data_IF_504200761623
#
_entry.id   IF_504200761623
#
_cell.length_a   1.000
_cell.length_b   1.000
_cell.length_c   1.000
_cell.angle_alpha   90.00
_cell.angle_beta   90.00
_cell.angle_gamma   90.00
#
_symmetry.space_group_name_H-M   'P 1'
#
loop_
_entity.id
_entity.type
_entity.pdbx_description
1 polymer ?
#
# COMPACT_ATOMS: atom_id res chain seq x y z
N UNK A 1 -16.30 36.91 7.30
CA UNK A 1 -16.01 35.24 6.32
C UNK A 1 -15.21 36.18 5.45
N UNK A 2 -15.12 35.29 3.91
CA UNK A 2 -14.48 35.94 3.03
C UNK A 2 -13.68 37.19 2.46
N UNK A 3 -15.05 37.71 2.48
CA UNK A 3 -15.00 39.17 2.56
C UNK A 3 -14.42 40.11 3.32
N UNK A 4 -14.34 39.99 4.30
CA UNK A 4 -13.97 40.40 5.72
C UNK A 4 -12.43 39.97 5.73
N UNK A 5 -12.27 38.74 5.66
CA UNK A 5 -10.74 38.27 5.40
C UNK A 5 -9.84 39.05 4.26
N UNK A 6 -10.62 39.18 3.11
CA UNK A 6 -9.80 39.96 1.82
C UNK A 6 -9.87 42.27 2.39
N UNK A 7 -10.90 42.33 3.17
CA UNK A 7 -10.50 43.91 3.88
C UNK A 7 -10.00 43.78 4.73
N UNK A 8 -9.40 42.76 5.51
CA UNK A 8 -8.43 42.75 6.81
C UNK A 8 -7.18 42.81 6.04
N UNK A 9 -7.25 41.89 4.72
CA UNK A 9 -5.70 41.85 4.38
C UNK A 9 -5.35 43.18 3.64
N UNK A 10 -6.42 43.99 2.88
CA UNK A 10 -5.84 45.54 2.60
C UNK A 10 -4.71 45.72 1.64
N UNK A 11 -4.21 46.25 1.57
CA UNK A 11 -2.65 46.44 1.13
C UNK A 11 -1.82 45.59 0.83
N UNK A 12 -1.39 44.63 2.02
CA UNK A 12 -0.28 43.60 2.53
C UNK A 12 -0.56 42.93 1.44
N UNK A 13 0.68 42.95 1.09
CA UNK A 13 1.59 42.12 -0.03
C UNK A 13 1.88 40.46 0.03
N UNK A 14 1.59 40.26 1.08
CA UNK A 14 1.97 39.22 1.54
C UNK A 14 0.79 38.74 2.89
N UNK A 15 0.21 37.48 2.60
CA UNK A 15 -1.22 36.52 3.12
C UNK A 15 -0.74 35.39 3.92
N UNK A 16 -0.52 35.29 5.15
CA UNK A 16 -0.97 34.00 5.74
C UNK A 16 -2.19 33.21 5.95
N UNK A 17 -2.19 32.26 5.44
CA UNK A 17 -3.88 31.79 5.53
C UNK A 17 -3.41 30.08 6.61
N UNK A 18 -4.41 30.63 7.40
CA UNK A 18 -4.42 29.38 8.10
C UNK A 18 -5.37 28.33 8.00
N UNK A 19 -5.40 27.46 7.17
CA UNK A 19 -6.10 26.36 6.28
C UNK A 19 -6.51 25.03 7.27
N UNK A 20 -6.98 23.97 7.04
CA UNK A 20 -7.12 22.32 7.16
C UNK A 20 -8.18 21.91 8.05
N UNK A 21 -7.72 20.91 8.79
CA UNK A 21 -8.31 20.65 9.68
C UNK A 21 -9.17 20.94 11.11
N UNK A 22 -10.09 21.23 11.20
CA UNK A 22 -10.72 20.83 13.19
C UNK A 22 -11.04 19.33 13.39
N UNK A 23 -10.40 18.94 14.43
CA UNK A 23 -10.67 17.37 14.59
C UNK A 23 -11.89 17.28 15.26
N UNK A 24 -13.15 18.41 15.39
CA UNK A 24 -14.20 18.35 15.54
C UNK A 24 -15.18 18.59 14.78
N UNK A 25 -14.87 18.59 13.37
CA UNK A 25 -15.72 19.03 12.55
C UNK A 25 -15.49 17.94 11.19
N UNK A 26 -14.12 18.08 10.88
CA UNK A 26 -13.54 17.51 9.64
C UNK A 26 -12.73 16.24 9.90
N UNK A 27 -12.42 15.89 11.04
CA UNK A 27 -11.83 14.25 11.30
C UNK A 27 -12.11 13.76 12.53
N UNK A 28 -13.10 13.30 12.89
CA UNK A 28 -14.11 13.33 13.99
C UNK A 28 -13.75 11.75 14.07
N UNK A 29 -12.84 11.38 15.19
CA UNK A 29 -13.66 9.87 15.76
C UNK A 29 -14.82 8.79 15.50
N UNK A 30 -15.07 7.59 14.49
CA UNK A 30 -16.17 7.19 14.62
C UNK A 30 -16.39 7.49 12.51
N UNK A 31 -15.90 8.64 12.22
CA UNK A 31 -16.81 9.35 11.31
C UNK A 31 -15.29 9.55 10.24
N UNK A 32 -15.70 8.52 9.19
CA UNK A 32 -14.27 8.65 7.87
C UNK A 32 -14.90 9.98 6.94
N UNK A 33 -13.66 10.50 6.84
CA UNK A 33 -13.67 11.87 5.54
C UNK A 33 -14.21 10.97 4.45
N UNK A 34 -15.20 11.92 3.69
CA UNK A 34 -15.95 11.07 2.02
C UNK A 34 -14.71 12.17 0.87
N UNK A 35 -14.08 12.77 1.35
CA UNK A 35 -13.16 13.65 0.46
C UNK A 35 -12.24 13.82 1.20
N UNK A 36 -11.04 13.92 0.26
CA UNK A 36 -9.54 14.76 0.70
C UNK A 36 -9.33 16.13 0.23
N UNK A 37 -10.57 16.90 -0.63
CA UNK A 37 -10.92 18.17 -0.45
C UNK A 37 -10.57 18.67 0.77
N UNK A 38 -10.51 20.03 0.57
CA UNK A 38 -10.68 20.92 1.68
C UNK A 38 -12.05 21.22 1.94
N UNK A 39 -12.84 21.82 3.30
CA UNK A 39 -14.11 22.33 3.17
C UNK A 39 -14.85 23.62 2.20
N UNK A 40 -15.22 23.06 1.61
CA UNK A 40 -15.62 24.25 0.74
C UNK A 40 -15.68 25.80 1.17
N UNK A 41 -15.80 26.36 2.42
CA UNK A 41 -15.63 27.66 2.86
C UNK A 41 -14.29 28.02 2.76
N UNK A 42 -13.41 26.85 3.15
CA UNK A 42 -11.97 27.07 3.36
C UNK A 42 -11.03 27.27 2.01
N UNK A 43 -12.04 26.30 0.54
CA UNK A 43 -11.64 26.39 -0.53
C UNK A 43 -12.08 27.29 -1.16
N UNK A 44 -13.56 28.13 -0.75
CA UNK A 44 -13.47 29.68 -1.46
C UNK A 44 -12.85 30.84 -0.78
N UNK A 45 -12.19 30.81 0.33
CA UNK A 45 -11.22 31.74 1.13
C UNK A 45 -9.93 31.53 0.28
N UNK A 46 -9.39 30.61 -0.02
CA UNK A 46 -7.88 29.97 -0.82
C UNK A 46 -8.10 30.61 -1.90
N UNK A 47 -9.56 30.62 -3.31
CA UNK A 47 -9.58 30.67 -4.66
C UNK A 47 -9.29 32.57 -4.28
N UNK A 48 -10.25 33.24 -3.33
CA UNK A 48 -10.32 34.55 -3.75
C UNK A 48 -9.01 35.07 -3.15
N UNK A 49 -8.11 34.68 -2.13
CA UNK A 49 -6.92 35.04 -1.88
C UNK A 49 -5.70 35.06 -3.22
N UNK A 50 -6.05 33.45 -4.16
CA UNK A 50 -5.14 33.13 -5.49
C UNK A 50 -5.72 34.39 -6.57
N UNK A 51 -7.22 34.57 -6.26
CA UNK A 51 -7.46 35.65 -7.11
C UNK A 51 -7.16 37.16 -6.82
N UNK A 52 -6.98 37.14 -5.56
CA UNK A 52 -6.61 38.77 -5.49
C UNK A 52 -4.75 39.00 -5.78
N UNK A 53 -4.01 38.06 -6.13
CA UNK A 53 -2.62 38.14 -6.75
C UNK A 53 -1.93 38.51 -5.83
N UNK A 54 -1.94 38.05 -4.81
CA UNK A 54 -1.18 38.65 -3.31
C UNK A 54 0.24 37.65 -3.44
N UNK A 55 0.79 37.74 -2.21
CA UNK A 55 1.88 36.47 -2.35
C UNK A 55 1.03 35.89 -1.08
N UNK A 56 1.34 34.28 -1.60
CA UNK A 56 0.23 33.61 -0.55
C UNK A 56 0.99 32.19 0.29
N UNK A 57 1.06 32.73 1.59
CA UNK A 57 1.81 31.34 2.54
C UNK A 57 0.35 30.78 2.97
N UNK A 58 0.30 29.58 2.79
CA UNK A 58 -0.65 28.45 3.69
C UNK A 58 -0.07 27.95 4.74
N UNK A 59 -0.60 28.09 5.85
CA UNK A 59 0.04 26.93 7.06
C UNK A 59 -1.33 25.86 7.05
N UNK A 60 -1.10 24.81 6.68
CA UNK A 60 -2.02 23.82 6.54
C UNK A 60 -1.87 23.16 7.99
N UNK A 61 -2.87 23.12 8.37
CA UNK A 61 -3.36 22.46 9.74
C UNK A 61 -3.60 21.17 9.90
N UNK A 62 -3.31 19.63 9.45
CA UNK A 62 -4.08 18.49 9.12
C UNK A 62 -2.90 17.55 9.57
N UNK A 63 -3.59 15.97 10.10
CA UNK A 63 -3.71 14.74 10.50
C UNK A 63 -3.21 13.75 8.95
N UNK A 64 -3.37 14.26 7.84
CA UNK A 64 -3.82 13.72 7.10
C UNK A 64 -3.67 14.26 5.73
N UNK A 65 -3.80 13.53 4.81
CA UNK A 65 -3.47 14.49 3.00
C UNK A 65 -4.77 15.28 2.69
N UNK A 66 -4.33 16.25 2.28
CA UNK A 66 -5.42 17.27 1.34
C UNK A 66 -4.81 17.42 -0.16
N UNK A 67 -6.14 17.32 -0.95
CA UNK A 67 -5.91 17.22 -2.37
C UNK A 67 -6.33 18.80 -2.70
N UNK A 68 -5.35 19.25 -3.33
CA UNK A 68 -5.92 21.16 -3.57
C UNK A 68 -5.64 21.47 -4.82
N UNK A 69 -5.35 20.02 -5.68
CA UNK A 69 -5.47 20.40 -7.34
C UNK A 69 -4.67 21.58 -7.45
N UNK A 70 -4.45 22.37 -8.98
CA UNK A 70 -4.02 23.32 -9.01
C UNK A 70 -3.79 24.50 -8.24
N UNK A 71 -4.53 24.73 -6.95
CA UNK A 71 -4.60 25.66 -6.50
C UNK A 71 -3.52 25.64 -5.71
N UNK A 72 -2.63 24.63 -5.89
CA UNK A 72 -1.39 24.58 -4.96
C UNK A 72 -0.66 24.98 -5.73
N UNK A 73 -0.87 25.25 -6.90
CA UNK A 73 0.38 25.93 -7.42
C UNK A 73 0.87 27.52 -7.78
N UNK A 74 -0.03 27.53 -7.07
CA UNK A 74 -0.95 29.27 -6.93
C UNK A 74 -0.37 29.86 -5.64
N UNK A 75 0.33 29.34 -4.65
CA UNK A 75 0.32 29.19 -3.30
C UNK A 75 1.86 29.40 -3.22
N UNK A 76 2.81 30.23 -2.86
CA UNK A 76 4.05 30.10 -2.67
C UNK A 76 4.57 29.70 -1.39
N UNK A 77 4.03 29.55 -0.56
CA UNK A 77 4.55 28.39 0.27
C UNK A 77 4.27 27.84 1.05
N UNK A 78 3.98 26.29 1.65
CA UNK A 78 2.87 25.65 2.53
C UNK A 78 3.80 25.16 3.51
N UNK A 79 3.38 25.38 5.15
CA UNK A 79 3.90 24.91 5.88
C UNK A 79 2.81 23.96 6.53
N UNK A 80 3.30 22.77 6.59
CA UNK A 80 2.54 21.79 7.41
C UNK A 80 2.52 21.40 9.11
N UNK A 81 1.34 21.53 10.02
CA UNK A 81 1.31 20.96 11.03
C UNK A 81 0.50 20.21 11.45
N UNK A 82 0.55 19.29 12.24
CA UNK A 82 0.18 18.15 12.47
C UNK A 82 -1.13 18.87 14.07
N UNK A 83 -1.91 19.07 13.91
CA UNK A 83 -2.85 19.45 14.95
C UNK A 83 -2.62 18.49 16.63
N UNK A 84 -3.24 19.59 17.32
CA UNK A 84 -3.48 19.09 19.11
C UNK A 84 -2.23 19.45 20.12
N UNK A 85 -1.80 20.45 19.52
CA UNK A 85 -0.22 20.55 20.63
C UNK A 85 -1.02 21.85 21.50
N UNK A 86 -0.30 21.89 22.32
CA UNK A 86 -0.65 23.68 23.29
C UNK A 86 0.23 24.47 22.70
N UNK A 87 1.36 23.91 22.24
CA UNK A 87 2.26 25.20 21.80
C UNK A 87 2.64 25.30 19.93
N UNK A 88 1.70 24.80 19.55
CA UNK A 88 1.44 24.93 18.12
C UNK A 88 1.62 25.79 17.53
N UNK A 89 1.01 27.05 18.28
CA UNK A 89 0.85 28.02 17.53
C UNK A 89 2.42 28.76 17.62
N UNK A 90 3.14 28.82 18.64
CA UNK A 90 4.56 29.01 19.05
C UNK A 90 5.15 28.32 17.85
N UNK A 91 5.31 26.72 17.69
CA UNK A 91 5.86 26.08 16.96
C UNK A 91 6.40 26.70 15.48
N UNK A 92 4.77 26.88 14.79
CA UNK A 92 4.06 27.54 13.37
C UNK A 92 5.07 29.51 13.55
N UNK A 93 5.03 29.66 14.29
CA UNK A 93 5.48 30.67 13.99
C UNK A 93 6.91 30.98 14.23
N UNK A 94 7.64 29.90 14.90
CA UNK A 94 9.21 29.74 14.69
C UNK A 94 9.74 29.12 13.55
N UNK A 95 8.93 28.72 13.02
CA UNK A 95 9.14 28.06 11.60
C UNK A 95 8.61 29.28 10.68
N UNK A 96 7.52 29.71 10.61
CA UNK A 96 7.37 30.82 9.25
C UNK A 96 8.65 31.96 9.19
N UNK A 97 8.96 32.16 10.52
CA UNK A 97 9.85 33.70 11.06
C UNK A 97 11.65 33.24 11.25
N UNK A 98 11.59 32.01 10.74
CA UNK A 98 12.66 31.61 10.50
C UNK A 98 13.69 31.06 11.42
N UNK A 99 13.09 31.11 12.96
CA UNK A 99 14.06 31.08 14.09
C UNK A 99 14.22 29.55 14.28
N UNK A 100 13.63 28.72 13.83
CA UNK A 100 13.75 27.24 13.06
C UNK A 100 13.93 26.74 12.14
N UNK A 101 14.69 26.46 11.19
CA UNK A 101 14.35 25.83 9.74
C UNK A 101 13.44 24.22 10.11
N UNK A 102 12.32 24.04 9.67
CA UNK A 102 11.72 23.38 9.54
C UNK A 102 11.92 21.78 8.78
N UNK A 103 12.03 20.70 9.33
CA UNK A 103 12.70 19.48 9.19
C UNK A 103 11.70 18.21 9.57
N UNK A 104 10.41 18.35 9.52
CA UNK A 104 9.54 17.55 9.69
C UNK A 104 9.74 16.74 8.46
N UNK A 105 9.24 15.50 8.46
CA UNK A 105 8.70 14.04 7.08
C UNK A 105 7.62 14.03 7.10
N UNK A 106 6.70 13.53 5.68
CA UNK A 106 6.22 13.28 5.47
C UNK A 106 5.67 11.40 6.03
N UNK A 107 4.66 11.40 7.24
CA UNK A 107 4.60 9.43 7.35
C UNK A 107 3.88 9.06 6.63
N UNK A 108 3.43 9.55 5.32
CA UNK A 108 2.24 9.05 5.02
C UNK A 108 2.34 9.72 3.02
N UNK A 109 2.74 8.82 1.90
CA UNK A 109 1.92 9.78 1.12
C UNK A 109 0.77 10.64 0.35
N UNK A 110 1.27 11.34 -0.26
CA UNK A 110 0.13 12.29 -0.36
C UNK A 110 -0.69 12.17 -1.82
N UNK A 111 -1.62 11.71 -1.96
CA UNK A 111 -2.10 11.63 -3.55
C UNK A 111 -1.95 12.99 -4.45
N UNK A 112 -2.00 12.53 -5.41
CA UNK A 112 -2.36 13.71 -6.91
C UNK A 112 -3.75 13.96 -6.69
N UNK A 113 -4.69 13.22 -6.70
CA UNK A 113 -6.10 13.13 -6.51
C UNK A 113 -6.56 11.99 -5.55
N UNK A 114 -7.78 12.07 -5.77
CA UNK A 114 -8.90 11.15 -4.99
C UNK A 114 -8.90 9.98 -5.56
N UNK A 115 -8.98 10.24 -7.32
CA UNK A 115 -9.39 9.33 -8.12
C UNK A 115 -8.13 7.62 -8.41
N UNK A 116 -6.80 8.65 -7.77
CA UNK A 116 -6.00 7.28 -7.56
C UNK A 116 -5.75 6.22 -6.67
N UNK A 117 -6.41 6.45 -5.65
CA UNK A 117 -6.97 5.67 -4.80
C UNK A 117 -7.39 4.50 -4.99
N UNK A 118 -7.18 3.39 -4.22
CA UNK A 118 -7.89 2.00 -4.48
C UNK A 118 -9.41 2.45 -3.43
N UNK A 119 -10.27 1.76 -3.96
CA UNK A 119 -11.64 1.56 -3.24
C UNK A 119 -11.34 1.61 -1.32
N UNK A 120 -12.33 1.98 -0.82
CA UNK A 120 -11.89 2.67 0.57
C UNK A 120 -12.20 1.44 1.30
N UNK A 121 -12.93 0.35 0.90
CA UNK A 121 -12.62 -1.17 1.51
C UNK A 121 -11.94 -2.09 0.63
N UNK A 122 -11.44 -1.27 0.08
CA UNK A 122 -9.94 -2.77 -0.83
C UNK A 122 -9.12 -2.90 0.39
N UNK A 123 -8.94 -3.99 1.22
CA UNK A 123 -7.60 -3.99 2.68
C UNK A 123 -6.31 -4.49 1.87
N UNK A 124 -6.13 -4.43 0.56
CA UNK A 124 -4.60 -4.80 -0.27
C UNK A 124 -3.75 -3.89 0.30
N UNK A 125 -2.77 -4.27 1.03
CA UNK A 125 -1.47 -3.42 1.16
C UNK A 125 -0.71 -3.19 0.09
N UNK A 126 -0.17 -4.26 -0.57
CA UNK A 126 -0.13 -4.87 -2.32
C UNK A 126 -0.70 -3.84 -3.67
N UNK A 127 -1.95 -3.52 -3.33
CA UNK A 127 -3.13 -2.75 -3.85
C UNK A 127 -2.88 -1.19 -4.37
N UNK A 128 -1.44 -0.94 -3.98
CA UNK A 128 -1.37 0.32 -4.06
C UNK A 128 -1.64 1.50 -3.08
N UNK A 129 -1.67 1.18 -1.29
CA UNK A 129 -2.10 1.60 -0.11
C UNK A 129 -1.30 2.56 0.24
N UNK A 130 0.20 1.93 0.33
CA UNK A 130 1.41 2.09 1.13
C UNK A 130 2.72 2.78 0.12
N UNK A 131 3.41 3.61 0.35
CA UNK A 131 4.63 4.00 -0.41
C UNK A 131 5.08 3.17 -0.95
N UNK A 132 5.54 1.72 -0.73
CA UNK A 132 6.13 0.77 -1.35
C UNK A 132 5.56 0.51 -2.54
N UNK A 133 4.19 0.71 -3.02
CA UNK A 133 3.82 -0.14 -3.79
C UNK A 133 3.24 0.82 -4.94
N UNK A 134 2.84 2.25 -4.39
CA UNK A 134 2.22 3.26 -5.06
C UNK A 134 3.40 3.64 -6.44
N UNK A 135 3.36 3.45 -7.71
CA UNK A 135 3.75 4.58 -8.22
C UNK A 135 4.05 6.17 -8.34
N UNK A 136 5.11 6.67 -8.80
CA UNK A 136 5.39 7.93 -8.27
C UNK A 136 4.86 9.13 -9.13
N UNK A 137 4.17 8.89 -10.07
CA UNK A 137 3.19 9.35 -10.56
C UNK A 137 1.80 9.84 -9.86
N UNK A 138 0.99 9.22 -9.16
CA UNK A 138 0.24 9.08 -8.53
C UNK A 138 0.55 9.94 -6.97
N UNK A 139 1.83 10.24 -6.92
CA UNK A 139 2.09 11.13 -5.70
C UNK A 139 2.63 12.28 -5.43
N UNK A 140 1.85 13.21 -4.90
CA UNK A 140 1.89 14.42 -5.30
C UNK A 140 3.14 15.35 -4.11
N UNK A 141 2.72 14.70 -2.86
CA UNK A 141 3.94 14.28 -1.34
C UNK A 141 4.27 12.82 -1.36
N UNK A 142 5.59 12.68 -1.67
CA UNK A 142 6.04 11.31 -0.55
C UNK A 142 6.21 11.14 0.36
N UNK A 143 5.68 9.59 1.13
CA UNK A 143 6.30 9.38 1.98
C UNK A 143 8.09 9.62 2.09
N UNK A 144 8.23 10.45 3.72
CA UNK A 144 9.63 10.97 3.90
C UNK A 144 9.95 12.33 3.35
N UNK A 145 8.92 12.35 2.53
CA UNK A 145 8.83 14.72 1.93
C UNK A 145 8.95 15.77 2.83
N UNK A 146 10.03 16.32 3.16
CA UNK A 146 9.64 17.75 3.75
C UNK A 146 10.61 18.50 3.37
N UNK A 147 10.76 19.82 2.81
CA UNK A 147 11.95 20.87 3.05
C UNK A 147 12.41 21.34 4.15
N UNK A 148 13.29 21.78 3.68
CA UNK A 148 14.24 22.87 4.98
C UNK A 148 14.06 24.19 4.23
N UNK A 149 15.04 25.41 5.05
CA UNK A 149 15.41 26.51 4.92
C UNK A 149 16.76 26.24 4.78
N UNK A 150 17.18 25.04 4.95
CA UNK A 150 18.79 24.50 4.33
C UNK A 150 18.73 23.33 3.29
N UNK A 151 20.26 23.13 2.46
CA UNK A 151 19.92 22.80 1.31
C UNK A 151 21.42 21.53 1.84
N UNK A 152 21.04 20.84 2.11
CA UNK A 152 22.02 18.87 2.47
C UNK A 152 22.53 18.14 1.23
N UNK A 153 23.49 18.51 1.06
CA UNK A 153 24.48 17.30 -0.03
C UNK A 153 24.67 16.11 0.34
N UNK A 154 24.47 14.97 -0.15
CA UNK A 154 24.64 13.75 -0.07
C UNK A 154 25.78 12.83 -0.44
N UNK A 155 27.07 12.35 -0.18
CA UNK A 155 27.65 12.18 -0.56
C UNK A 155 28.56 10.74 0.32
N UNK A 156 29.28 10.12 -0.48
CA UNK A 156 30.61 9.23 -0.21
C UNK A 156 29.72 8.26 0.15
N UNK A 157 28.71 7.59 0.09
CA UNK A 157 27.74 6.54 0.83
C UNK A 157 28.68 4.73 0.03
N UNK A 158 28.85 4.63 1.12
CA UNK A 158 29.55 2.98 1.47
C UNK A 158 28.66 1.91 2.05
N UNK A 159 28.33 0.95 1.27
CA UNK A 159 27.70 -0.28 1.93
C UNK A 159 28.32 -1.56 1.80
N UNK A 160 28.50 -2.36 3.08
CA UNK A 160 28.60 -3.57 3.38
C UNK A 160 27.87 -4.33 4.29
N UNK A 161 27.26 -5.93 3.83
CA UNK A 161 26.86 -6.93 4.74
C UNK A 161 27.80 -8.18 5.04
N UNK A 162 27.47 -8.03 6.20
CA UNK A 162 27.73 -9.45 7.18
C UNK A 162 27.02 -10.17 7.55
N UNK A 163 26.14 -10.60 6.66
CA UNK A 163 24.96 -11.39 6.37
C UNK A 163 23.79 -11.14 7.36
N UNK A 164 23.65 -10.59 8.76
CA UNK A 164 22.74 -10.40 9.36
C UNK A 164 22.12 -8.59 9.47
N UNK A 165 23.65 -8.21 9.69
CA UNK A 165 23.55 -6.50 9.35
C UNK A 165 23.98 -5.83 7.80
N UNK A 166 23.12 -4.78 7.69
CA UNK A 166 23.71 -4.16 6.36
C UNK A 166 23.98 -2.66 7.25
N UNK A 167 25.34 -2.36 6.70
CA UNK A 167 26.33 -1.09 7.22
C UNK A 167 26.58 -0.14 6.52
N UNK A 168 25.76 1.31 6.55
CA UNK A 168 25.45 1.95 5.54
C UNK A 168 26.69 3.34 6.26
N UNK A 169 27.24 3.99 5.51
CA UNK A 169 28.08 5.27 5.89
C UNK A 169 28.27 6.31 4.75
N UNK A 170 27.43 7.30 5.00
CA UNK A 170 27.56 8.95 3.85
C UNK A 170 27.85 9.76 4.91
N UNK A 171 28.22 10.69 4.03
CA UNK A 171 28.68 12.55 4.09
C UNK A 171 27.24 13.05 3.90
N UNK A 172 26.98 13.86 4.81
CA UNK A 172 25.99 15.08 4.55
C UNK A 172 26.81 16.56 4.67
N UNK A 173 26.76 17.14 3.92
CA UNK A 173 27.45 18.93 3.86
C UNK A 173 26.40 19.95 4.00
N UNK A 174 25.90 20.79 4.65
CA UNK A 174 24.93 21.78 4.36
C UNK A 174 25.36 22.58 3.29
N UNK A 175 24.83 22.51 2.54
CA UNK A 175 25.81 24.09 0.91
C UNK A 175 24.75 25.24 1.58
N UNK A 176 23.40 24.88 2.23
CA UNK A 176 22.73 26.60 2.30
C UNK A 176 23.27 26.96 3.29
N UNK A 177 22.51 28.35 3.74
CA UNK A 177 23.07 29.56 4.73
C UNK A 177 22.69 29.16 6.21
N UNK A 178 21.27 28.72 5.94
CA UNK A 178 21.11 28.05 7.38
C UNK A 178 20.96 27.40 7.78
N UNK A 179 21.77 27.59 9.40
CA UNK A 179 21.81 25.75 10.47
C UNK A 179 20.65 24.67 10.03
N UNK A 180 20.26 23.61 9.71
CA UNK A 180 19.33 23.04 9.63
C UNK A 180 19.54 21.57 10.75
N UNK A 181 18.24 20.84 10.38
CA UNK A 181 18.29 19.47 10.79
C UNK A 181 18.10 18.48 9.48
N UNK A 182 18.34 17.40 9.44
CA UNK A 182 18.34 16.76 8.26
C UNK A 182 18.00 15.34 8.75
N UNK A 183 17.00 14.24 7.87
CA UNK A 183 16.31 13.19 7.93
C UNK A 183 17.06 11.95 7.50
N UNK A 184 18.20 11.38 6.97
CA UNK A 184 18.89 10.62 6.31
C UNK A 184 17.37 9.46 6.03
N UNK A 185 17.25 9.13 5.33
CA UNK A 185 16.16 7.84 5.01
C UNK A 185 17.15 7.02 4.25
N UNK A 186 17.28 5.79 4.03
CA UNK A 186 17.77 4.28 3.63
C UNK A 186 16.65 3.92 3.61
N UNK A 187 16.64 3.45 2.03
CA UNK A 187 15.42 2.49 1.11
C UNK A 187 16.02 0.92 0.87
N UNK A 188 15.30 0.23 0.49
CA UNK A 188 15.87 -0.96 -0.15
C UNK A 188 14.96 -1.37 -0.92
N UNK A 189 15.22 -1.79 -2.16
CA UNK A 189 14.64 -2.15 -3.58
C UNK A 189 15.26 -3.58 -3.97
N UNK A 190 14.54 -4.70 -3.97
CA UNK A 190 14.97 -6.09 -4.77
C UNK A 190 14.35 -6.45 -6.24
N UNK A 191 15.82 -6.97 -6.95
CA UNK A 191 15.50 -7.37 -8.04
C UNK A 191 15.82 -9.23 -7.42
N UNK A 192 14.74 -9.88 -7.13
CA UNK A 192 15.00 -10.99 -7.21
C UNK A 192 15.60 -12.16 -8.02
N UNK A 193 16.47 -13.13 -7.41
CA UNK A 193 16.78 -14.21 -8.52
C UNK A 193 16.12 -15.09 -8.80
N UNK A 194 14.72 -15.17 -8.20
CA UNK A 194 13.93 -16.05 -8.60
C UNK A 194 12.72 -15.37 -9.55
N UNK A 195 12.65 -15.84 -10.64
CA UNK A 195 12.30 -14.29 -11.77
C UNK A 195 10.68 -14.20 -11.66
N UNK A 196 9.62 -15.41 -10.66
CA UNK A 196 8.28 -15.39 -10.80
C UNK A 196 7.43 -14.87 -9.78
N UNK A 197 7.69 -14.20 -8.79
CA UNK A 197 7.25 -13.28 -7.80
C UNK A 197 7.20 -12.18 -8.83
N UNK A 198 5.68 -11.83 -8.95
CA UNK A 198 5.28 -10.22 -9.82
C UNK A 198 6.16 -9.09 -9.16
N UNK A 199 6.78 -8.34 -9.59
CA UNK A 199 7.28 -7.12 -9.43
C UNK A 199 6.32 -6.41 -8.35
N UNK A 200 5.39 -6.53 -8.03
CA UNK A 200 3.97 -5.95 -7.03
C UNK A 200 4.33 -6.48 -5.45
N UNK A 201 5.45 -7.51 -5.14
CA UNK A 201 5.78 -8.38 -4.07
C UNK A 201 6.63 -7.45 -2.93
N UNK A 202 7.17 -6.65 -3.97
CA UNK A 202 8.68 -6.43 -3.16
C UNK A 202 8.96 -4.76 -2.56
N UNK A 203 7.58 -4.33 -2.80
CA UNK A 203 7.92 -2.78 -2.84
C UNK A 203 8.86 -2.29 -1.86
N UNK A 204 9.30 -0.83 -2.34
CA UNK A 204 10.32 -0.36 -1.44
C UNK A 204 9.95 -0.06 0.17
N UNK A 205 10.98 -0.54 0.31
CA UNK A 205 11.17 -0.14 2.16
C UNK A 205 12.10 0.71 2.95
N UNK A 206 11.55 1.36 3.41
CA UNK A 206 12.44 2.03 4.87
C UNK A 206 13.05 0.96 6.13
N UNK A 207 14.68 1.16 5.59
CA UNK A 207 15.44 -0.10 5.99
C UNK A 207 16.08 0.47 7.46
N UNK A 208 16.39 2.17 7.34
CA UNK A 208 16.73 2.82 8.52
C UNK A 208 16.69 4.41 8.19
N UNK A 209 16.53 4.78 9.38
CA UNK A 209 16.83 6.42 9.28
C UNK A 209 17.80 7.04 10.18
N UNK A 210 18.32 8.19 10.52
CA UNK A 210 19.12 8.96 11.29
C UNK A 210 17.93 10.72 11.04
N UNK A 211 18.17 10.86 12.02
CA UNK A 211 17.54 12.60 12.14
C UNK A 211 19.13 13.48 13.00
N UNK A 212 19.67 13.90 12.12
CA UNK A 212 20.70 14.48 12.15
C UNK A 212 20.47 16.21 12.73
N UNK A 213 20.79 16.85 13.78
CA UNK A 213 20.65 18.12 14.05
C UNK A 213 21.75 18.90 14.02
N UNK A 214 21.18 20.22 13.52
CA UNK A 214 21.72 21.53 13.51
C UNK A 214 23.11 21.44 12.80
N UNK A 215 23.02 20.89 11.56
CA UNK A 215 24.10 21.00 10.73
C UNK A 215 24.47 22.52 10.43
N UNK A 216 25.47 22.92 10.78
CA UNK A 216 25.85 24.51 10.13
C UNK A 216 26.34 24.64 9.31
N UNK A 217 26.51 26.35 8.27
CA UNK A 217 26.67 26.29 6.61
C UNK A 217 28.28 26.13 6.74
N UNK A 218 28.07 25.06 5.57
CA UNK A 218 28.96 24.32 4.97
C UNK A 218 29.68 23.05 6.16
N UNK A 219 29.12 22.88 7.14
CA UNK A 219 29.70 21.77 7.98
C UNK A 219 29.68 20.09 6.92
N UNK A 220 30.51 19.46 7.01
CA UNK A 220 30.58 18.21 6.58
C UNK A 220 30.58 16.84 8.07
N UNK A 221 29.08 16.26 7.84
CA UNK A 221 29.21 15.23 9.49
C UNK A 221 28.93 13.95 8.14
N UNK A 222 29.73 12.89 8.70
CA UNK A 222 29.57 11.66 8.47
C UNK A 222 28.80 10.77 9.53
N UNK A 223 27.56 10.12 9.01
CA UNK A 223 26.70 9.40 9.49
C UNK A 223 26.94 7.86 9.07
N UNK A 224 26.41 7.33 10.42
CA UNK A 224 26.65 5.65 10.20
C UNK A 224 25.32 5.09 10.35
N UNK A 225 24.98 4.04 10.06
CA UNK A 225 23.31 3.17 10.01
C UNK A 225 23.43 2.06 10.01
N UNK A 226 22.88 1.35 10.37
CA UNK A 226 22.91 -0.05 10.37
C UNK A 226 21.09 -0.61 10.40
N UNK A 227 20.89 -1.31 9.31
CA UNK A 227 20.11 -2.27 8.98
C UNK A 227 19.86 -3.64 9.20
N UNK A 228 19.41 -4.49 10.08
CA UNK A 228 18.89 -5.56 10.28
C UNK A 228 18.48 -6.17 8.49
N UNK A 229 18.87 -7.38 7.99
CA UNK A 229 18.68 -8.40 6.78
C UNK A 229 17.20 -8.48 7.12
N UNK A 230 17.15 -8.87 8.56
CA UNK A 230 15.40 -9.35 8.46
C UNK A 230 14.42 -8.21 7.89
N UNK A 231 14.83 -7.05 8.00
CA UNK A 231 13.86 -6.25 7.31
C UNK A 231 13.61 -6.15 6.09
N UNK A 232 14.29 -6.98 5.42
CA UNK A 232 14.25 -6.99 4.33
C UNK A 232 13.22 -8.31 3.86
N UNK A 233 12.91 -9.23 5.11
CA UNK A 233 12.40 -10.60 4.66
C UNK A 233 11.11 -10.17 4.44
N UNK A 234 10.39 -11.32 3.67
CA UNK A 234 8.73 -11.10 2.79
C UNK A 234 8.49 -12.36 3.87
N UNK A 235 6.91 -12.41 3.65
CA UNK A 235 6.21 -13.63 4.09
C UNK A 235 6.12 -14.40 2.64
N UNK A 236 6.29 -15.43 2.73
CA UNK A 236 5.98 -16.47 1.77
C UNK A 236 4.58 -17.21 2.05
N UNK A 237 3.67 -17.07 1.64
CA UNK A 237 2.56 -17.75 1.79
C UNK A 237 2.50 -18.87 1.49
N UNK A 238 3.43 -19.81 0.63
CA UNK A 238 3.22 -21.18 1.07
C UNK A 238 3.61 -21.74 2.09
N UNK A 239 4.87 -21.39 2.76
CA UNK A 239 5.96 -21.52 4.22
C UNK A 239 4.62 -21.24 5.33
N UNK A 240 4.06 -19.91 4.78
CA UNK A 240 3.84 -19.31 6.16
C UNK A 240 4.77 -18.70 6.84
N UNK A 241 5.95 -18.15 6.36
CA UNK A 241 7.21 -17.66 7.67
C UNK A 241 7.43 -16.54 6.35
N UNK A 242 8.46 -15.81 7.37
CA UNK A 242 9.04 -14.65 7.03
C UNK A 242 10.18 -15.45 5.88
N UNK A 243 10.94 -15.21 5.02
CA UNK A 243 11.84 -15.40 4.25
C UNK A 243 12.63 -14.38 3.98
N UNK A 244 13.91 -14.13 3.72
CA UNK A 244 14.65 -13.60 3.04
C UNK A 244 15.45 -13.63 1.52
N UNK A 245 14.29 -12.67 0.31
CA UNK A 245 14.61 -13.19 -0.86
C UNK A 245 16.08 -13.20 -1.00
N UNK A 246 16.71 -14.10 -2.09
CA UNK A 246 18.19 -14.19 -2.45
C UNK A 246 17.35 -12.80 -4.00
N UNK A 247 18.60 -12.07 -4.01
CA UNK A 247 18.30 -11.15 -5.05
C UNK A 247 19.26 -10.01 -5.16
N UNK A 248 19.34 -9.22 -6.01
CA UNK A 248 20.37 -8.07 -6.43
C UNK A 248 19.73 -6.95 -5.23
N UNK A 249 19.80 -6.23 -4.55
CA UNK A 249 19.26 -5.14 -3.73
C UNK A 249 19.67 -3.78 -4.06
N UNK A 250 18.77 -3.25 -4.59
CA UNK A 250 19.38 -1.73 -4.65
C UNK A 250 18.78 -0.98 -3.05
N UNK A 251 19.84 -0.26 -2.59
CA UNK A 251 19.94 0.08 -1.68
C UNK A 251 20.61 1.98 -1.55
N UNK A 252 19.32 3.03 -1.26
CA UNK A 252 19.74 4.02 -1.57
C UNK A 252 19.32 4.53 -0.45
N UNK A 253 20.20 6.14 -0.89
CA UNK A 253 19.96 6.74 0.80
C UNK A 253 19.57 7.76 0.22
N UNK A 254 17.94 8.79 0.33
CA UNK A 254 17.20 9.69 -0.39
C UNK A 254 16.35 10.68 0.70
N UNK A 255 15.71 11.92 0.42
CA UNK A 255 14.95 12.65 1.45
C UNK A 255 13.71 12.16 1.68
N UNK A 256 13.35 11.32 0.73
CA UNK A 256 12.20 10.88 0.40
C UNK A 256 11.73 9.20 -0.06
N UNK A 257 10.79 8.34 0.01
CA UNK A 257 11.00 7.34 -0.52
C UNK A 257 10.71 7.66 -2.28
N UNK A 258 10.88 8.44 -3.01
CA UNK A 258 11.30 8.41 -4.60
C UNK A 258 12.17 9.05 -4.85
N UNK A 259 13.04 9.54 -4.09
CA UNK A 259 14.61 10.08 -4.50
C UNK A 259 15.39 9.27 -3.81
N UNK A 260 16.31 8.92 -5.07
CA UNK A 260 17.21 8.08 -4.74
C UNK A 260 19.28 8.71 -5.10
N UNK A 261 18.89 9.94 -5.00
CA UNK A 261 20.00 10.73 -4.71
C UNK A 261 21.27 9.89 -4.81
N UNK A 262 21.71 9.11 -4.28
CA UNK A 262 22.81 8.62 -3.77
C UNK A 262 22.50 7.10 -3.57
N UNK A 263 23.49 5.80 -4.32
CA UNK A 263 22.43 4.55 -4.12
C UNK A 263 23.77 3.40 -4.04
N UNK A 264 23.66 2.52 -3.20
CA UNK A 264 24.51 1.31 -3.85
C UNK A 264 23.64 0.45 -4.09
N UNK A 265 24.63 -1.06 -4.51
CA UNK A 265 24.05 -2.03 -5.02
C UNK A 265 24.75 -3.17 -3.89
N UNK A 266 24.04 -4.53 -4.06
CA UNK A 266 24.43 -5.67 -2.97
C UNK A 266 24.11 -7.08 -3.07
N UNK A 267 24.63 -7.48 -3.46
CA UNK A 267 23.92 -9.30 -3.71
C UNK A 267 23.81 -9.62 -2.64
N UNK A 268 22.59 -10.28 -1.96
CA UNK A 268 21.96 -10.49 -0.78
C UNK A 268 21.88 -12.31 -1.03
N UNK A 269 22.68 -13.01 -0.54
CA UNK A 269 22.20 -14.57 -0.45
C UNK A 269 20.73 -14.62 0.39
N UNK A 270 19.93 -15.35 -0.38
CA UNK A 270 18.58 -15.53 0.73
C UNK A 270 18.07 -17.09 -0.11
N UNK A 271 16.77 -17.32 0.43
CA UNK A 271 15.90 -18.59 0.33
C UNK A 271 15.05 -18.61 -1.40
N UNK A 272 15.28 -18.97 -1.38
CA UNK A 272 13.97 -19.11 -2.88
C UNK A 272 12.88 -19.70 -2.39
N UNK A 273 11.85 -18.90 -2.65
CA UNK A 273 10.67 -19.27 -2.11
C UNK A 273 9.65 -20.58 -2.55
N UNK A 274 9.29 -21.40 -1.91
CA UNK A 274 8.38 -22.65 -1.97
C UNK A 274 7.87 -22.69 -2.93
N UNK A 275 7.68 -23.78 -3.23
CA UNK A 275 6.88 -23.93 -4.67
C UNK A 275 5.26 -24.70 -4.03
N UNK A 276 4.02 -24.59 -4.57
CA UNK A 276 3.02 -25.05 -4.28
C UNK A 276 3.08 -26.24 -5.24
N UNK A 277 2.87 -27.25 -4.13
CA UNK A 277 2.57 -28.81 -4.75
C UNK A 277 0.68 -28.62 -4.57
N UNK A 278 0.45 -28.72 -6.25
CA UNK A 278 -1.09 -28.65 -6.51
C UNK A 278 -1.48 -30.03 -6.26
N UNK A 279 -0.97 -31.12 -5.89
CA UNK A 279 -1.35 -32.56 -5.20
C UNK A 279 -1.90 -32.31 -4.23
N UNK A 280 -2.20 -31.27 -3.30
CA UNK A 280 -2.10 -30.97 -1.85
C UNK A 280 -3.36 -29.82 -2.47
N UNK A 281 -4.34 -30.04 -1.34
CA UNK A 281 -5.02 -28.85 -0.96
C UNK A 281 -4.78 -27.88 -0.66
N UNK A 282 -4.85 -26.36 -1.53
CA UNK A 282 -4.72 -25.51 -1.70
C UNK A 282 -5.86 -24.25 -0.80
N UNK A 283 -5.79 -23.57 0.18
CA UNK A 283 -6.40 -22.91 0.81
C UNK A 283 -6.57 -21.27 0.04
N UNK A 284 -7.77 -21.20 -0.33
CA UNK A 284 -7.94 -19.89 -1.03
C UNK A 284 -7.07 -18.92 -0.99
N UNK A 285 -6.85 -18.21 0.28
CA UNK A 285 -6.04 -17.15 0.82
C UNK A 285 -5.06 -17.41 0.82
N UNK A 286 -4.53 -18.11 0.68
CA UNK A 286 -2.97 -18.29 -0.29
C UNK A 286 -2.56 -18.05 -1.19
N UNK A 287 -3.61 -17.43 -1.95
CA UNK A 287 -3.11 -16.92 -3.37
C UNK A 287 -2.15 -15.42 -3.40
N UNK A 288 -1.19 -15.46 -3.94
CA UNK A 288 -0.63 -14.57 -4.24
C UNK A 288 -1.03 -13.08 -4.59
N UNK A 289 -1.72 -13.40 -5.54
CA UNK A 289 -2.89 -11.68 -6.00
C UNK A 289 -4.20 -12.48 -5.86
N UNK A 290 -5.41 -11.42 -5.86
CA UNK A 290 -6.65 -12.01 -6.26
C UNK A 290 -7.34 -10.29 -6.77
N UNK A 291 -8.41 -10.31 -7.53
CA UNK A 291 -9.21 -9.31 -7.92
C UNK A 291 -10.12 -9.39 -7.82
N UNK A 292 -11.28 -8.92 -7.61
CA UNK A 292 -12.89 -8.35 -7.51
C UNK A 292 -13.41 -10.04 -6.25
N UNK A 293 -12.13 -10.30 -5.26
CA UNK A 293 -12.71 -11.76 -4.03
C UNK A 293 -12.95 -10.97 -2.97
N UNK A 294 -14.02 -11.87 -2.64
CA UNK A 294 -14.06 -11.54 -1.12
C UNK A 294 -13.54 -12.82 -0.50
N UNK A 295 -13.47 -12.59 1.03
CA UNK A 295 -12.86 -13.43 2.15
C UNK A 295 -13.94 -13.49 2.53
N UNK A 296 -14.76 -14.89 2.74
CA UNK A 296 -15.50 -14.79 3.78
C UNK A 296 -15.50 -16.67 4.56
N UNK A 297 -16.26 -16.39 5.53
CA UNK A 297 -16.27 -17.93 6.06
C UNK A 297 -16.82 -18.94 5.48
N UNK A 298 -15.95 -20.08 5.06
CA UNK A 298 -16.34 -20.70 4.81
C UNK A 298 -16.65 -22.73 5.16
N UNK A 299 -17.05 -23.71 5.10
CA UNK A 299 -16.81 -24.97 5.92
C UNK A 299 -16.41 -25.48 6.43
N UNK A 300 -16.14 -26.17 7.44
CA UNK A 300 -15.10 -27.06 8.48
C UNK A 300 -13.65 -25.90 8.40
N UNK A 301 -14.27 -24.62 9.04
CA UNK A 301 -13.08 -23.66 9.29
C UNK A 301 -12.37 -23.26 8.04
N UNK A 302 -12.64 -23.46 6.73
CA UNK A 302 -11.70 -23.18 5.42
C UNK A 302 -12.59 -21.73 5.10
N UNK A 303 -11.76 -20.72 4.58
CA UNK A 303 -11.91 -19.21 3.86
C UNK A 303 -12.63 -19.82 2.55
N UNK A 304 -13.95 -19.41 2.27
CA UNK A 304 -14.17 -19.51 1.03
C UNK A 304 -14.11 -17.66 0.16
N UNK A 305 -13.81 -18.33 -0.54
CA UNK A 305 -13.89 -17.05 -1.75
C UNK A 305 -15.36 -17.20 -2.67
N UNK A 306 -15.97 -15.67 -2.72
CA UNK A 306 -16.68 -14.87 -3.67
C UNK A 306 -16.82 -14.24 -4.30
N UNK A 307 -17.59 -13.44 -5.53
CA UNK A 307 -17.47 -12.03 -6.33
C UNK A 307 -17.54 -11.03 -5.54
N UNK A 308 -16.81 -10.24 -5.15
CA UNK A 308 -17.30 -8.69 -4.58
C UNK A 308 -18.20 -8.00 -5.31
N UNK A 309 -18.36 -7.46 -4.84
CA UNK A 309 -19.43 -6.22 -4.87
C UNK A 309 -19.90 -5.92 -6.91
N UNK A 310 -18.56 -6.05 -7.62
CA UNK A 310 -19.35 -5.87 -8.89
C UNK A 310 -19.58 -7.90 -9.81
N UNK A 311 -20.50 -8.51 -8.82
CA UNK A 311 -20.56 -9.52 -9.12
C UNK A 311 -20.85 -10.03 -10.80
N UNK A 312 -21.07 -8.75 -11.76
CA UNK A 312 -21.03 -9.13 -13.50
C UNK A 312 -19.44 -9.38 -13.89
N UNK A 313 -18.45 -9.11 -12.82
CA UNK A 313 -17.04 -9.46 -13.41
C UNK A 313 -16.35 -10.92 -12.92
N UNK A 314 -17.05 -11.31 -12.12
CA UNK A 314 -16.58 -12.60 -11.59
C UNK A 314 -14.72 -12.13 -10.18
N UNK A 315 -14.68 -13.11 -9.50
CA UNK A 315 -13.47 -13.24 -8.86
C UNK A 315 -12.42 -13.80 -9.98
N UNK A 316 -11.37 -13.10 -9.58
CA UNK A 316 -10.17 -14.24 -9.81
C UNK A 316 -8.97 -14.36 -8.68
N UNK A 317 -8.16 -15.01 -8.56
CA UNK A 317 -7.14 -16.04 -7.66
C UNK A 317 -6.07 -16.07 -8.46
N UNK A 318 -5.01 -15.53 -8.25
CA UNK A 318 -3.51 -16.09 -8.75
C UNK A 318 -2.81 -16.51 -7.96
N UNK A 319 -2.13 -17.95 -8.58
CA UNK A 319 -1.25 -18.90 -7.46
C UNK A 319 0.29 -19.09 -8.61
N UNK A 320 0.77 -18.14 -7.88
CA UNK A 320 2.18 -18.00 -8.51
C UNK A 320 3.14 -19.51 -8.08
N UNK A 321 4.44 -20.12 -8.56
CA UNK A 321 4.94 -20.89 -8.20
C UNK A 321 4.29 -21.87 -7.86
N UNK A 322 3.55 -22.51 -9.00
CA UNK A 322 3.16 -23.82 -8.62
C UNK A 322 3.80 -25.30 -8.78
N UNK A 323 3.24 -26.26 -9.18
CA UNK A 323 4.06 -27.34 -9.57
C UNK A 323 2.53 -28.68 -9.98
N UNK A 324 2.54 -28.62 -10.97
CA UNK A 324 0.84 -29.41 -11.60
C UNK A 324 1.67 -30.88 -11.80
N UNK A 325 1.07 -31.89 -11.17
CA UNK A 325 1.95 -33.24 -11.44
C UNK A 325 1.60 -33.42 -13.03
N UNK A 326 2.51 -34.51 -13.18
CA UNK A 326 2.83 -34.56 -14.80
C UNK A 326 1.40 -35.75 -15.39
N UNK A 327 0.43 -36.39 -14.01
CA UNK A 327 0.11 -37.11 -14.60
C UNK A 327 -1.67 -37.03 -13.99
N UNK A 328 -1.81 -35.51 -13.80
CA UNK A 328 -2.67 -35.11 -12.85
C UNK A 328 -4.03 -35.21 -14.11
N UNK A 329 -5.00 -36.21 -13.90
CA UNK A 329 -6.38 -36.37 -14.95
C UNK A 329 -7.26 -35.74 -14.41
N UNK A 330 -7.32 -34.86 -13.12
CA UNK A 330 -8.82 -33.99 -12.54
C UNK A 330 -7.92 -33.08 -11.68
N UNK A 331 -9.05 -32.03 -11.98
CA UNK A 331 -8.77 -30.94 -10.26
C UNK A 331 -9.95 -31.06 -9.87
N UNK A 332 -10.18 -31.20 -8.37
CA UNK A 332 -10.60 -31.05 -7.06
C UNK A 332 -11.36 -29.73 -6.64
N UNK A 333 -12.43 -29.20 -6.87
CA UNK A 333 -12.59 -27.66 -5.77
C UNK A 333 -13.71 -27.93 -4.95
N UNK A 334 -13.49 -27.18 -4.14
CA UNK A 334 -14.44 -27.04 -2.74
C UNK A 334 -15.51 -26.29 -3.42
N UNK A 335 -16.70 -25.95 -3.46
CA UNK A 335 -17.90 -25.51 -4.10
C UNK A 335 -19.18 -25.06 -3.48
N UNK A 336 -19.45 -24.16 -3.52
CA UNK A 336 -21.04 -24.27 -2.98
C UNK A 336 -21.86 -22.90 -4.22
N UNK A 337 -22.51 -23.08 -4.59
CA UNK A 337 -23.45 -22.37 -5.37
C UNK A 337 -24.86 -22.74 -5.25
N UNK A 338 -25.91 -22.05 -5.20
CA UNK A 338 -27.22 -21.93 -5.00
C UNK A 338 -27.89 -21.83 -6.72
N UNK A 339 -27.25 -20.98 -7.16
CA UNK A 339 -27.40 -20.61 -8.97
C UNK A 339 -26.65 -21.39 -9.75
N UNK A 340 -26.74 -21.71 -11.09
CA UNK A 340 -25.97 -21.89 -11.73
C UNK A 340 -24.20 -21.19 -11.58
N UNK A 341 -23.27 -21.04 -11.33
CA UNK A 341 -21.86 -20.85 -11.30
C UNK A 341 -20.74 -21.23 -12.24
N UNK A 342 -19.86 -20.83 -12.49
CA UNK A 342 -18.70 -21.20 -13.14
C UNK A 342 -17.37 -20.68 -12.73
N UNK A 343 -16.81 -22.10 -12.56
CA UNK A 343 -15.03 -21.51 -12.24
C UNK A 343 -14.41 -22.47 -12.95
N UNK A 344 -13.22 -21.50 -13.30
CA UNK A 344 -12.29 -21.71 -14.37
C UNK A 344 -10.51 -21.84 -14.02
N UNK A 345 -10.08 -22.59 -14.38
CA UNK A 345 -8.81 -22.97 -13.76
C UNK A 345 -8.12 -22.78 -15.05
N UNK A 346 -7.07 -21.75 -14.82
CA UNK A 346 -6.01 -21.25 -15.79
C UNK A 346 -4.73 -21.47 -15.20
N UNK A 347 -3.91 -22.17 -16.59
CA UNK A 347 -2.47 -22.81 -16.16
C UNK A 347 -1.65 -21.67 -17.46
N UNK A 348 -0.88 -20.98 -16.98
CA UNK A 348 -0.41 -20.50 -18.82
C UNK A 348 -0.62 -19.92 -19.28
N UNK A 349 -2.19 -19.36 -19.28
CA UNK A 349 -2.70 -18.54 -19.86
C UNK A 349 -3.80 -19.52 -21.04
N UNK A 350 -3.79 -20.73 -20.42
CA UNK A 350 -5.05 -21.77 -20.85
C UNK A 350 -5.72 -22.42 -20.00
N UNK A 351 -7.09 -22.57 -20.03
CA UNK A 351 -8.28 -23.56 -19.34
C UNK A 351 -7.86 -24.76 -19.27
N UNK A 352 -7.18 -25.15 -17.91
CA UNK A 352 -6.76 -26.88 -17.91
C UNK A 352 -8.21 -26.93 -17.39
N UNK A 353 -9.29 -26.61 -16.60
CA UNK A 353 -10.25 -27.26 -16.35
C UNK A 353 -11.18 -26.25 -15.95
N UNK A 354 -12.40 -26.77 -16.18
CA UNK A 354 -13.67 -25.63 -15.81
C UNK A 354 -14.59 -26.05 -15.52
N UNK A 355 -15.57 -25.59 -14.35
CA UNK A 355 -16.87 -26.37 -13.77
C UNK A 355 -18.25 -25.42 -14.18
N UNK A 356 -18.96 -25.72 -14.63
CA UNK A 356 -20.33 -24.75 -14.97
C UNK A 356 -21.66 -25.92 -14.25
N UNK A 357 -22.11 -25.55 -13.17
CA UNK A 357 -23.14 -25.69 -12.70
C UNK A 357 -24.10 -24.90 -11.05
N UNK A 358 -24.43 -26.31 -10.66
CA UNK A 358 -24.96 -25.49 -9.22
C UNK A 358 -24.31 -26.86 -8.39
N UNK A 359 -24.53 -26.26 -6.59
CA UNK A 359 -24.31 -27.52 -5.74
C UNK A 359 -25.71 -27.64 -5.01
N UNK A 360 -26.53 -27.38 -5.60
CA UNK A 360 -28.37 -28.08 -4.77
C UNK A 360 -28.33 -29.25 -4.69
N UNK A 361 -28.65 -29.60 -3.16
CA UNK A 361 -28.94 -31.02 -2.98
C UNK A 361 -30.09 -30.95 -1.94
N UNK A 362 -31.05 -31.84 -2.83
CA UNK A 362 -32.04 -32.22 -1.40
C UNK A 362 -31.97 -32.63 -0.43
N UNK A 363 -31.27 -32.03 0.68
CA UNK A 363 -31.89 -32.00 2.43
C UNK A 363 -33.29 -32.17 3.13
N UNK A 364 -33.24 -33.20 3.67
CA UNK A 364 -34.40 -33.06 4.55
C UNK A 364 -34.02 -32.63 5.74
N UNK A 365 -34.92 -30.87 6.11
CA UNK A 365 -34.91 -30.44 7.14
C UNK A 365 -35.28 -30.83 8.39
N UNK A 366 -34.41 -31.39 8.99
CA UNK A 366 -35.06 -31.57 10.79
C UNK A 366 -34.89 -30.48 11.30
N UNK A 367 -36.77 -29.91 11.45
CA UNK A 367 -35.75 -28.98 12.53
C UNK A 367 -36.62 -28.93 13.96
N UNK A 368 -36.90 -30.20 14.07
CA UNK A 368 -37.23 -30.57 15.58
C UNK A 368 -37.00 -32.29 15.70
N UNK A 369 -36.75 -32.65 17.27
CA UNK A 369 -36.40 -33.79 17.48
C UNK A 369 -37.49 -34.50 17.74
N UNK A 370 -38.68 -34.15 17.09
CA UNK A 370 -39.93 -35.17 17.15
C UNK A 370 -39.98 -36.24 15.70
N UNK A 371 -40.62 -38.03 16.04
CA UNK A 371 -40.85 -38.61 14.87
C UNK A 371 -41.41 -38.38 13.94
N UNK A 372 -40.70 -38.61 12.68
CA UNK A 372 -41.69 -38.06 11.41
C UNK A 372 -42.71 -39.05 11.74
N UNK A 373 -44.04 -38.94 11.36
CA UNK A 373 -45.17 -40.02 11.05
C UNK A 373 -45.38 -40.14 9.63
N UNK A 374 -45.85 -41.60 9.05
CA UNK A 374 -46.33 -41.83 7.78
C UNK A 374 -46.63 -41.02 6.67
N UNK A 375 -47.49 -39.79 7.38
CA UNK A 375 -47.83 -38.97 6.57
C UNK A 375 -47.18 -37.33 6.37
N UNK A 376 -46.02 -37.70 7.01
CA UNK A 376 -45.51 -36.56 6.80
C UNK A 376 -44.15 -36.24 5.86
N UNK A 377 -45.30 -35.65 4.16
CA UNK A 377 -44.71 -35.18 3.20
C UNK A 377 -43.69 -34.12 3.24
N UNK A 378 -42.54 -34.00 3.56
CA UNK A 378 -41.32 -32.70 3.71
C UNK A 378 -41.45 -32.74 2.88
N UNK A 379 -41.25 -30.76 2.55
CA UNK A 379 -40.91 -29.99 1.54
C UNK A 379 -39.45 -30.02 1.36
N UNK A 380 -39.13 -30.93 0.30
CA UNK A 380 -37.83 -30.60 -0.76
C UNK A 380 -37.27 -29.35 -0.51
N UNK A 381 -36.42 -28.85 0.54
CA UNK A 381 -35.58 -27.55 -0.10
C UNK A 381 -34.12 -27.91 -0.77
N UNK A 382 -34.07 -26.89 -1.63
CA UNK A 382 -33.07 -27.30 -2.79
C UNK A 382 -31.62 -26.13 -2.16
N UNK A 383 -31.53 -26.33 -1.05
CA UNK A 383 -30.32 -25.73 -0.21
C UNK A 383 -28.40 -26.06 -1.10
N UNK A 384 -28.12 -24.90 -1.25
CA UNK A 384 -26.59 -24.71 -1.85
C UNK A 384 -26.07 -26.10 -0.56
N UNK A 385 -25.17 -26.95 -0.88
CA UNK A 385 -23.99 -27.66 0.28
C UNK A 385 -23.00 -27.40 -0.52
N UNK A 386 -21.68 -27.46 0.42
CA UNK A 386 -20.10 -27.50 -0.29
C UNK A 386 -20.13 -28.64 -0.40
N UNK A 387 -19.91 -29.34 -1.87
CA UNK A 387 -19.43 -30.10 -2.75
C UNK A 387 -18.06 -29.96 -2.91
N UNK A 388 -17.42 -31.00 -3.01
CA UNK A 388 -16.02 -31.53 -3.96
C UNK A 388 -16.72 -31.96 -5.02
N UNK A 389 -16.14 -30.80 -6.08
CA UNK A 389 -16.18 -31.24 -7.61
C UNK A 389 -15.13 -31.07 -8.71
N UNK A 390 -15.36 -32.65 -9.02
CA UNK A 390 -13.62 -33.03 -9.57
C UNK A 390 -14.46 -32.58 -11.37
N UNK A 391 -13.02 -31.98 -11.76
CA UNK A 391 -12.95 -31.55 -13.14
C UNK A 391 -11.95 -32.44 -13.76
N UNK A 392 -12.37 -32.91 -15.04
CA UNK A 392 -11.21 -33.61 -15.85
C UNK A 392 -10.11 -32.50 -16.37
N UNK A 393 -9.04 -32.85 -16.57
CA UNK A 393 -7.84 -31.93 -17.12
C UNK A 393 -8.34 -32.11 -18.86
N UNK A 394 -8.47 -31.00 -18.98
CA UNK A 394 -8.32 -31.00 -20.74
C UNK A 394 -6.68 -31.16 -21.00
N UNK A 395 -6.72 -31.96 -23.01
CA UNK A 395 -5.24 -32.67 -22.74
C UNK A 395 -4.46 -31.52 -22.78
N UNK A 396 -2.87 -32.25 -21.96
CA UNK A 396 -2.15 -31.09 -21.50
C UNK A 396 -1.06 -31.20 -22.67
N UNK A 397 -0.91 -29.63 -23.00
CA UNK A 397 0.37 -29.00 -23.93
C UNK A 397 1.56 -29.52 -23.16
N UNK A 398 2.26 -30.38 -24.10
CA UNK A 398 3.39 -30.99 -23.96
C UNK A 398 3.97 -30.11 -22.50
N UNK A 399 3.98 -30.80 -21.36
CA UNK A 399 4.45 -30.10 -20.47
C UNK A 399 6.28 -30.79 -20.29
N UNK A 400 7.26 -30.46 -20.78
CA UNK A 400 8.67 -30.41 -20.02
C UNK A 400 8.54 -29.37 -18.45
N UNK A 401 8.87 -29.80 -17.58
CA UNK A 401 9.01 -29.48 -16.11
C UNK A 401 9.37 -28.02 -16.67
N UNK A 402 8.51 -26.82 -16.07
CA UNK A 402 8.38 -25.51 -16.25
C UNK A 402 6.89 -25.06 -15.30
N UNK A 403 8.05 -24.78 -14.22
CA UNK A 403 7.37 -23.57 -13.01
C UNK A 403 6.11 -23.32 -13.85
N UNK A 404 5.40 -22.28 -13.43
CA UNK A 404 4.85 -21.39 -14.22
C UNK A 404 3.21 -20.61 -13.44
N UNK A 405 3.08 -19.33 -13.48
CA UNK A 405 1.66 -19.06 -12.64
C UNK A 405 0.50 -20.05 -12.76
N UNK A 406 -0.54 -20.21 -11.91
CA UNK A 406 -1.75 -20.72 -12.23
C UNK A 406 -3.00 -19.98 -11.59
N UNK A 407 -3.62 -19.51 -12.24
CA UNK A 407 -5.17 -18.47 -11.80
C UNK A 407 -6.44 -19.39 -11.67
N UNK A 408 -7.72 -19.32 -10.98
CA UNK A 408 -8.56 -19.97 -10.61
C UNK A 408 -9.66 -18.76 -10.66
#
# INVERSE_FOLDING_TARGET
GTEEALKAAGDRSTVILALGCNPMISAREDIDRKSMSLPSDQQKLLDAFIQSGKKLAVVLIANYPYVMGEARKKVDAMLLSASGSEYMGDAIAAALFGQKAPAGRLVQNWPVSEDVLPDMDDYRINGSRTYRYVPKEKVMYPFGYGLSYGEIGYSDMKLTCDGRMLHISLDLENKGKTATDEVVQIYATVEPTDEKLSGASYGRRLVAFVREKDLRPGEIRSVHLEAETDTLKVYDVVRREHILPGGHYHIYAGRNAYDEELFRDIDLEGEPFAVRDLSRMIPVYACDEYENAEFEKGSLNMTAVTSGHDAGRGAGLTFEKCRLPEKAKAVSMILKSKTRGRVELIWNGEVLADWNGNTSAPERAYTTYETPTEDTVMPRSWDAVWTEVECEVSSMPGVSEKEGPAAA
#
